data_IF_631420310420
#
_entry.id   IF_631420310420
#
_cell.length_a   1.000
_cell.length_b   1.000
_cell.length_c   1.000
_cell.angle_alpha   90.00
_cell.angle_beta   90.00
_cell.angle_gamma   90.00
#
_symmetry.space_group_name_H-M   'P 1'
#
loop_
_entity.id
_entity.type
_entity.pdbx_description
1 polymer ?
#
# COMPACT_ATOMS: atom_id res chain seq x y z
N UNK A 1 -1.85 17.82 -6.64
CA UNK A 1 -0.77 17.66 -6.22
C UNK A 1 -0.13 16.69 -5.98
N UNK A 2 -0.41 15.78 -4.62
CA UNK A 2 0.55 14.64 -4.49
C UNK A 2 0.47 13.61 -4.87
N UNK A 3 -0.67 13.04 -5.48
CA UNK A 3 -1.58 12.06 -6.05
C UNK A 3 -0.42 11.84 -7.86
N UNK A 4 -0.77 13.21 -8.27
CA UNK A 4 -0.01 13.30 -9.45
C UNK A 4 1.13 13.26 -9.15
N UNK A 5 1.76 13.60 -8.72
CA UNK A 5 3.13 13.36 -8.62
C UNK A 5 3.93 11.83 -8.00
N UNK A 6 2.78 11.21 -7.54
CA UNK A 6 3.09 9.77 -7.14
C UNK A 6 3.03 8.71 -8.81
N UNK A 7 1.75 8.93 -9.63
CA UNK A 7 1.83 9.11 -10.50
C UNK A 7 2.67 9.16 -11.59
N UNK A 8 3.33 10.42 -12.16
CA UNK A 8 4.37 11.08 -12.42
C UNK A 8 5.67 10.10 -12.35
N UNK A 9 5.83 10.25 -10.89
CA UNK A 9 7.04 9.05 -10.98
C UNK A 9 7.11 7.40 -11.11
N UNK A 10 5.58 7.17 -11.04
CA UNK A 10 5.96 5.74 -11.18
C UNK A 10 5.84 5.28 -12.96
N UNK A 11 5.50 6.66 -13.35
CA UNK A 11 5.25 6.92 -15.15
C UNK A 11 6.42 6.75 -15.15
N UNK A 12 7.38 7.78 -14.75
CA UNK A 12 9.23 7.78 -15.21
C UNK A 12 9.97 6.75 -14.70
N UNK A 13 9.66 5.84 -14.19
CA UNK A 13 10.12 4.60 -14.01
C UNK A 13 9.80 3.06 -14.50
N UNK A 14 8.54 3.58 -15.42
CA UNK A 14 8.22 2.68 -16.69
C UNK A 14 7.04 1.44 -15.27
N UNK A 15 6.67 1.60 -14.26
CA UNK A 15 5.86 0.94 -13.71
C UNK A 15 4.50 0.74 -14.39
N UNK A 16 4.50 -0.55 -15.18
CA UNK A 16 3.16 -0.75 -15.81
C UNK A 16 2.46 -2.51 -14.67
N UNK A 17 2.81 -2.69 -14.07
CA UNK A 17 2.31 -3.53 -13.17
C UNK A 17 2.78 -3.22 -11.84
N UNK A 18 2.02 -2.63 -10.80
CA UNK A 18 2.03 -1.94 -9.56
C UNK A 18 0.60 -2.33 -9.26
N UNK A 19 1.12 -3.75 -7.86
CA UNK A 19 -0.50 -3.87 -7.26
C UNK A 19 -0.23 -2.90 -6.09
N UNK A 20 -0.58 -1.83 -5.60
CA UNK A 20 -0.67 -0.66 -4.69
C UNK A 20 -1.39 -1.71 -3.49
N UNK A 21 -0.80 -1.73 -2.14
CA UNK A 21 -1.54 -2.02 -1.16
C UNK A 21 -1.43 -0.84 0.19
N UNK A 22 -2.32 -0.53 0.48
CA UNK A 22 -2.99 0.31 1.32
C UNK A 22 -3.06 0.01 2.70
N UNK A 23 -2.55 0.30 3.91
CA UNK A 23 -3.59 -0.06 5.24
C UNK A 23 -4.94 1.11 5.36
N UNK A 24 -5.68 0.53 5.70
CA UNK A 24 -6.65 1.25 5.87
C UNK A 24 -7.00 2.06 7.31
N UNK A 25 -5.92 2.85 7.16
CA UNK A 25 -5.50 3.95 8.48
C UNK A 25 -6.32 5.40 8.31
N UNK A 26 -7.79 5.24 8.10
CA UNK A 26 -8.41 6.36 8.07
C UNK A 26 -8.77 7.18 6.65
N UNK A 27 -9.62 8.05 6.60
CA UNK A 27 -10.23 8.62 5.74
C UNK A 27 -9.21 9.22 4.50
N UNK A 28 -7.73 9.24 4.71
CA UNK A 28 -6.77 9.28 3.60
C UNK A 28 -6.41 8.39 2.60
N UNK A 29 -6.77 7.51 3.21
CA UNK A 29 -6.54 6.30 2.33
C UNK A 29 -7.09 5.95 1.00
N UNK A 30 -8.47 6.10 1.08
CA UNK A 30 -9.57 6.40 0.55
C UNK A 30 -9.26 6.59 -1.22
N UNK A 31 -9.14 8.47 -0.90
CA UNK A 31 -9.06 9.35 -1.76
C UNK A 31 -7.20 8.80 -2.82
N UNK A 32 -6.38 8.15 -2.08
CA UNK A 32 -5.45 7.70 -2.75
C UNK A 32 -5.71 6.31 -3.67
N UNK A 33 -6.74 5.39 -2.67
CA UNK A 33 -6.89 3.94 -3.38
C UNK A 33 -7.61 4.40 -4.47
N UNK A 34 -8.65 5.39 -4.70
CA UNK A 34 -9.35 5.30 -6.01
C UNK A 34 -8.68 6.30 -7.04
N UNK A 35 -7.71 7.25 -6.38
CA UNK A 35 -6.97 7.60 -7.43
C UNK A 35 -6.22 6.53 -8.08
N UNK A 36 -5.17 6.06 -7.39
CA UNK A 36 -4.85 4.86 -8.00
C UNK A 36 -5.43 3.52 -9.23
N UNK A 37 -6.49 3.58 -8.63
CA UNK A 37 -7.67 2.61 -9.25
C UNK A 37 -7.96 3.24 -10.97
N UNK A 38 -8.34 4.52 -10.53
CA UNK A 38 -8.46 5.29 -11.58
C UNK A 38 -7.64 5.44 -12.71
N UNK A 39 -6.38 5.75 -12.03
CA UNK A 39 -4.82 5.82 -12.98
C UNK A 39 -4.88 3.94 -13.65
N UNK A 40 -6.00 2.74 -13.39
CA UNK A 40 -5.38 1.73 -13.81
C UNK A 40 -4.69 0.73 -13.06
N UNK A 41 -4.18 1.03 -12.00
CA UNK A 41 -3.35 0.67 -10.81
C UNK A 41 -4.60 -0.66 -10.03
N UNK A 42 -4.01 -2.25 -9.86
CA UNK A 42 -4.58 -2.65 -9.04
C UNK A 42 -3.81 -2.63 -7.77
N UNK A 43 -5.20 -2.48 -6.83
CA UNK A 43 -5.46 -1.70 -5.35
C UNK A 43 -5.70 -2.08 -4.90
N UNK A 44 -5.58 -2.53 -2.94
CA UNK A 44 -5.76 -3.50 -2.38
C UNK A 44 -5.88 -2.71 -1.24
N UNK A 45 -6.91 -2.54 -0.43
CA UNK A 45 -6.90 -1.76 0.81
C UNK A 45 -7.24 -3.42 2.16
N UNK A 46 -5.84 -2.97 2.78
CA UNK A 46 -5.33 -3.88 3.48
C UNK A 46 -5.87 -3.71 5.15
N UNK A 47 -6.20 -4.60 6.25
CA UNK A 47 -7.10 -4.31 7.13
C UNK A 47 -5.87 -3.70 8.12
N UNK A 48 -5.71 -3.14 9.16
CA UNK A 48 -5.26 -2.52 9.85
C UNK A 48 -4.39 -3.56 10.68
N UNK A 49 -5.69 -4.54 11.02
CA UNK A 49 -5.36 -5.53 12.05
C UNK A 49 -4.95 -6.67 11.15
N UNK A 50 -4.76 -6.88 10.38
CA UNK A 50 -4.02 -7.98 9.48
C UNK A 50 -2.49 -7.53 9.34
N UNK A 51 -2.64 -6.18 8.77
CA UNK A 51 -0.94 -5.66 8.98
C UNK A 51 -0.51 -5.74 10.19
N UNK A 52 -0.95 -5.50 11.28
CA UNK A 52 -0.40 -5.51 12.31
C UNK A 52 -0.33 -7.21 13.27
N UNK A 53 -1.44 -8.07 12.78
CA UNK A 53 -1.53 -9.47 12.70
C UNK A 53 0.32 -10.07 11.84
N UNK A 54 0.25 -9.78 10.64
CA UNK A 54 1.49 -10.08 9.85
C UNK A 54 2.48 -9.78 10.53
N UNK A 55 2.67 -8.20 11.45
CA UNK A 55 3.81 -7.73 11.64
C UNK A 55 4.33 -8.15 13.25
N UNK A 56 3.43 -8.67 13.94
CA UNK A 56 3.67 -9.62 15.31
C UNK A 56 4.03 -11.03 14.70
N UNK A 57 3.83 -11.50 13.59
CA UNK A 57 4.26 -13.01 13.49
C UNK A 57 5.76 -12.54 13.16
N UNK A 58 6.06 -12.07 12.30
CA UNK A 58 7.41 -11.41 11.90
C UNK A 58 8.55 -11.11 12.91
N UNK A 59 8.12 -10.45 14.23
CA UNK A 59 8.85 -10.21 15.67
C UNK A 59 9.19 -8.86 15.32
N UNK A 60 8.59 -7.66 14.73
CA UNK A 60 9.16 -6.17 14.66
C UNK A 60 8.41 -5.53 15.67
N UNK A 61 9.33 -4.85 16.18
CA UNK A 61 8.82 -4.21 17.87
C UNK A 61 9.09 -2.85 17.61
N UNK A 62 9.25 -2.05 15.90
CA UNK A 62 10.03 -0.92 15.68
C UNK A 62 8.98 -0.12 14.81
N UNK A 63 7.89 0.68 15.74
CA UNK A 63 7.59 1.52 14.83
C UNK A 63 8.21 2.32 14.06
N UNK A 64 8.36 2.67 12.71
CA UNK A 64 8.34 3.49 11.74
C UNK A 64 7.81 3.76 10.64
N UNK A 65 7.60 5.22 10.26
CA UNK A 65 6.95 5.19 8.64
C UNK A 65 7.32 3.83 7.53
N UNK A 66 9.08 4.04 7.90
CA UNK A 66 9.50 3.09 6.54
C UNK A 66 9.11 1.96 7.23
N UNK A 67 9.33 0.99 8.59
CA UNK A 67 9.46 -0.01 8.94
C UNK A 67 7.47 -0.34 8.25
N UNK A 68 7.04 0.15 8.58
CA UNK A 68 5.37 -0.34 8.27
C UNK A 68 4.87 -0.23 6.46
N UNK A 69 5.73 0.53 5.86
CA UNK A 69 5.52 1.14 4.25
C UNK A 69 6.65 -0.03 3.50
N UNK A 70 7.27 -1.09 4.21
CA UNK A 70 8.29 -2.05 3.57
C UNK A 70 7.58 -2.92 4.27
N UNK A 71 6.60 -3.98 5.42
CA UNK A 71 5.50 -4.41 5.96
C UNK A 71 4.44 -4.69 5.09
N UNK A 72 3.93 -3.62 4.83
CA UNK A 72 2.93 -3.27 3.76
C UNK A 72 3.23 -3.96 2.71
N UNK A 73 4.41 -3.71 1.74
CA UNK A 73 4.84 -4.29 0.57
C UNK A 73 5.03 -5.84 0.79
N UNK A 74 5.87 -6.33 1.45
CA UNK A 74 5.38 -7.66 2.29
C UNK A 74 4.05 -8.75 2.33
N UNK A 75 3.50 -7.72 2.66
CA UNK A 75 2.11 -8.54 3.21
C UNK A 75 1.13 -8.57 1.91
N UNK A 76 1.49 -7.29 0.93
CA UNK A 76 0.37 -7.44 -0.43
C UNK A 76 0.92 -9.04 -0.74
N UNK A 77 2.10 -9.08 -1.83
CA UNK A 77 2.26 -10.81 -1.98
C UNK A 77 1.41 -11.52 -1.50
N UNK A 78 2.32 -11.63 -0.30
CA UNK A 78 2.04 -12.52 0.61
C UNK A 78 0.97 -13.52 1.16
N UNK A 79 -0.22 -12.31 1.45
CA UNK A 79 -1.69 -12.71 1.65
C UNK A 79 -3.13 -12.00 0.52
N UNK A 80 -2.08 -11.53 -0.47
CA UNK A 80 -3.15 -11.58 -1.54
C UNK A 80 -4.32 -11.02 -0.93
N UNK A 81 -4.47 -9.82 -0.89
CA UNK A 81 -5.63 -9.03 -0.39
C UNK A 81 -6.84 -8.92 -1.44
N UNK A 82 -7.84 -8.86 -1.11
CA UNK A 82 -8.99 -8.68 -2.19
C UNK A 82 -8.64 -7.19 -3.03
N UNK A 83 -8.57 -7.18 -4.15
CA UNK A 83 -8.33 -6.10 -4.84
C UNK A 83 -9.58 -5.53 -5.56
#
# INVERSE_FOLDING_TARGET
>A
HGFEQLVAWLSSHQVSDLHACLEATGNYGEPLALFLHDAGFVVSVANPAAVRAFANAGLSRTKTDKVDAELIARFCPAQQPAA
#
